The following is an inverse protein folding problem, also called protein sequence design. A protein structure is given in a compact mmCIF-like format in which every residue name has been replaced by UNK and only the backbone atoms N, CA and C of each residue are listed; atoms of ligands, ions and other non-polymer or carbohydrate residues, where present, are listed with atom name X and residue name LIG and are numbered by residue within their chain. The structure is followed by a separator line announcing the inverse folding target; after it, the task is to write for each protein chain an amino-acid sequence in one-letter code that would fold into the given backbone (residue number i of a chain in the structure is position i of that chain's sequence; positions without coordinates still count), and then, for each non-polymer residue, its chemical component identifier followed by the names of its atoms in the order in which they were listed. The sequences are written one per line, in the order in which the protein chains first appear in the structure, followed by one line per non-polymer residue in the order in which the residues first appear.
data_IF_413836360433
#
_entry.id   IF_413836360433
#
_cell.length_a   1.000
_cell.length_b   1.000
_cell.length_c   1.000
_cell.angle_alpha   90.00
_cell.angle_beta   90.00
_cell.angle_gamma   90.00
#
_symmetry.space_group_name_H-M   'P 1'
#
loop_
_entity.id
_entity.type
_entity.pdbx_description
1 polymer ?
#
# COMPACT_ATOMS: atom_id res chain seq x y z
N UNK A 1 17.82 -27.25 15.84
CA UNK A 1 17.50 -26.20 14.82
C UNK A 1 16.21 -25.26 14.82
N UNK A 2 16.45 -23.98 14.78
CA UNK A 2 15.88 -23.44 14.61
C UNK A 2 14.83 -22.83 13.59
N UNK A 3 14.00 -23.34 13.66
CA UNK A 3 12.90 -23.08 12.18
C UNK A 3 12.47 -21.56 12.30
N UNK A 4 12.87 -20.96 11.52
CA UNK A 4 12.40 -19.84 10.94
C UNK A 4 11.10 -20.10 10.61
N UNK A 5 10.19 -20.00 10.98
CA UNK A 5 8.56 -19.95 10.11
C UNK A 5 8.77 -18.65 9.28
N UNK A 6 9.01 -18.93 8.37
CA UNK A 6 8.80 -18.04 7.36
C UNK A 6 7.07 -17.48 7.28
N UNK A 7 6.80 -16.05 7.98
CA UNK A 7 5.91 -15.48 8.18
C UNK A 7 5.01 -14.93 6.41
N UNK A 8 4.80 -15.35 5.66
CA UNK A 8 4.30 -14.55 4.25
C UNK A 8 3.45 -14.31 4.67
N UNK A 9 2.70 -13.04 4.68
CA UNK A 9 1.77 -12.51 5.19
C UNK A 9 1.84 -11.36 3.48
N UNK A 10 -0.11 -11.76 3.79
CA UNK A 10 -0.45 -11.33 2.31
C UNK A 10 -1.78 -10.50 2.50
N UNK A 11 -2.10 -9.16 1.72
CA UNK A 11 -3.48 -8.80 1.97
C UNK A 11 -3.58 -7.57 1.10
N UNK A 12 -4.83 -6.84 0.85
CA UNK A 12 -4.76 -5.55 -0.18
C UNK A 12 -5.94 -5.19 0.37
N UNK A 13 -5.71 -3.85 0.34
CA UNK A 13 -6.78 -2.83 0.75
C UNK A 13 -8.07 -2.73 -0.04
N UNK A 14 -9.31 -3.62 -0.32
CA UNK A 14 -10.51 -3.55 -1.58
C UNK A 14 -11.50 -2.48 -1.31
N UNK A 15 -11.71 -1.59 -0.20
CA UNK A 15 -12.35 -0.71 -0.14
C UNK A 15 -12.37 -0.04 1.05
N UNK A 16 -11.96 1.72 0.45
CA UNK A 16 -11.50 1.99 -1.10
C UNK A 16 -10.66 1.32 -1.28
N UNK A 17 -10.48 0.62 -2.77
CA UNK A 17 -9.32 -0.15 -3.47
C UNK A 17 -8.40 1.10 -3.78
N UNK A 18 -7.25 -0.06 -2.73
CA UNK A 18 -5.60 0.77 -2.95
C UNK A 18 -4.90 0.91 -4.34
N UNK A 19 -4.02 1.44 -4.73
CA UNK A 19 -3.53 1.69 -6.22
C UNK A 19 -3.08 0.80 -6.71
N UNK A 20 -2.87 -0.31 -6.05
CA UNK A 20 -2.23 -1.52 -6.60
C UNK A 20 -3.74 -2.68 -6.98
N UNK A 21 -4.58 -2.51 -6.20
CA UNK A 21 -6.18 -3.63 -6.32
C UNK A 21 -6.93 -2.29 -7.43
N UNK A 22 -7.20 -1.40 -7.66
CA UNK A 22 -7.65 -0.63 -8.35
C UNK A 22 -8.05 -1.52 -9.75
N UNK A 23 -7.29 -2.14 -10.42
CA UNK A 23 -7.30 -2.49 -11.63
C UNK A 23 -8.14 -4.09 -11.46
N UNK A 24 -8.43 -4.22 -10.22
CA UNK A 24 -9.93 -5.57 -10.04
C UNK A 24 -11.00 -4.87 -10.23
N UNK A 25 -11.14 -3.42 -9.72
CA UNK A 25 -12.64 -3.22 -9.92
C UNK A 25 -12.99 -2.56 -11.63
N UNK A 26 -11.64 -2.38 -12.22
CA UNK A 26 -12.55 -1.67 -13.49
C UNK A 26 -11.94 -0.53 -13.41
N UNK A 27 -10.54 -0.04 -12.95
CA UNK A 27 -10.07 1.12 -13.18
C UNK A 27 -8.84 1.06 -14.36
N UNK A 28 -8.68 1.97 -14.92
CA UNK A 28 -7.67 2.12 -15.93
C UNK A 28 -6.04 2.14 -15.55
N UNK A 29 -5.54 1.33 -14.14
CA UNK A 29 -4.60 1.16 -13.55
C UNK A 29 -4.02 -0.27 -14.55
N UNK A 30 -2.55 -0.07 -14.38
CA UNK A 30 -1.80 -1.83 -14.81
C UNK A 30 -2.27 -2.71 -14.02
N UNK A 31 -2.42 -3.89 -14.49
CA UNK A 31 -2.30 -5.10 -13.97
C UNK A 31 -1.51 -5.22 -12.76
N UNK A 32 -1.32 -5.49 -11.69
CA UNK A 32 -0.74 -5.83 -10.44
C UNK A 32 -1.42 -7.38 -10.20
N UNK A 33 -0.61 -8.73 -10.42
CA UNK A 33 -1.18 -9.91 -10.17
C UNK A 33 -0.80 -9.78 -8.65
N UNK A 34 0.58 -9.60 -7.98
CA UNK A 34 0.94 -9.34 -6.71
C UNK A 34 0.43 -8.13 -6.05
N UNK A 35 -0.83 -7.90 -6.39
CA UNK A 35 -0.76 -6.83 -5.16
C UNK A 35 -1.71 -6.98 -4.06
N UNK A 36 -1.26 -8.38 -3.54
CA UNK A 36 -1.06 -8.76 -2.17
C UNK A 36 -0.11 -8.26 -1.01
N UNK A 37 1.02 -8.13 -2.45
CA UNK A 37 2.22 -8.01 -1.71
C UNK A 37 3.09 -6.71 -1.29
N UNK A 38 2.59 -6.12 -1.07
CA UNK A 38 3.12 -4.33 -0.69
C UNK A 38 3.34 -4.32 0.50
N UNK A 39 4.49 -5.20 1.02
CA UNK A 39 5.67 -5.76 2.37
C UNK A 39 6.71 -5.35 2.22
N UNK A 40 7.11 -3.99 1.57
CA UNK A 40 8.16 -2.99 1.77
C UNK A 40 9.93 -4.04 0.66
N UNK A 41 8.82 -4.78 0.12
CA UNK A 41 9.62 -5.75 -0.42
C UNK A 41 10.26 -7.03 0.59
N UNK A 42 9.55 -7.52 1.13
CA UNK A 42 9.94 -8.35 2.17
C UNK A 42 10.76 -8.11 3.11
N UNK A 43 11.08 -8.99 4.20
CA UNK A 43 11.29 -8.72 5.86
C UNK A 43 12.89 -8.47 5.68
N UNK A 44 13.79 -9.42 4.74
CA UNK A 44 15.32 -9.44 4.71
C UNK A 44 15.37 -8.30 3.64
N UNK A 45 14.80 -7.46 2.68
CA UNK A 45 14.88 -6.24 2.24
C UNK A 45 14.38 -4.92 2.55
N UNK A 46 13.27 -5.06 3.84
CA UNK A 46 13.34 -3.86 4.96
C UNK A 46 14.05 -3.57 6.15
N UNK A 47 14.43 -4.76 6.66
CA UNK A 47 14.71 -4.88 8.01
C UNK A 47 16.60 -5.26 7.67
N UNK A 48 17.07 -5.84 6.86
CA UNK A 48 18.78 -6.02 6.55
C UNK A 48 19.32 -5.09 5.40
N UNK A 49 18.54 -4.42 4.18
CA UNK A 49 18.77 -3.64 3.30
C UNK A 49 18.62 -1.85 3.77
N UNK A 50 17.20 -2.39 4.05
CA UNK A 50 16.52 -0.80 3.96
C UNK A 50 16.22 -0.08 5.56
N UNK A 51 17.51 -0.76 6.83
CA UNK A 51 17.36 -0.51 7.80
C UNK A 51 15.83 0.13 8.65
N UNK A 52 14.77 -0.86 8.36
CA UNK A 52 13.48 -1.04 8.95
C UNK A 52 12.29 0.12 7.94
N UNK A 53 12.97 0.44 6.80
CA UNK A 53 12.18 2.09 6.14
C UNK A 53 11.31 1.15 5.09
N UNK A 54 10.21 1.47 4.70
CA UNK A 54 9.03 1.19 4.03
C UNK A 54 9.11 2.48 2.70
N UNK A 55 8.77 2.47 1.92
CA UNK A 55 8.05 3.31 0.89
C UNK A 55 6.69 3.29 1.47
N UNK A 56 6.42 4.53 1.53
CA UNK A 56 4.84 4.91 1.95
C UNK A 56 3.47 4.12 1.77
N UNK A 57 3.62 4.03 0.59
CA UNK A 57 2.78 2.80 -0.39
C UNK A 57 2.96 1.63 0.03
N UNK A 58 4.05 0.96 0.79
CA UNK A 58 4.54 -0.41 0.83
C UNK A 58 5.17 -1.19 -0.35
N UNK A 59 6.15 0.08 -1.09
CA UNK A 59 7.24 -0.55 -2.03
C UNK A 59 8.32 -0.79 -1.26
N UNK A 60 9.53 -1.25 -1.37
CA UNK A 60 10.89 -1.18 -1.29
C UNK A 60 11.17 0.58 -1.48
N UNK A 61 11.99 0.57 -0.15
CA UNK A 61 12.61 1.86 0.27
C UNK A 61 13.49 2.28 -0.75
N UNK A 62 14.41 1.54 -1.17
CA UNK A 62 15.68 1.73 -1.89
C UNK A 62 14.86 2.16 -3.05
N UNK A 63 13.92 1.44 -3.96
CA UNK A 63 13.34 1.69 -4.96
C UNK A 63 13.62 3.42 -5.42
N UNK A 64 14.23 3.34 -6.70
CA UNK A 64 14.01 4.85 -7.40
C UNK A 64 12.69 5.13 -7.00
N UNK A 65 12.94 6.85 -6.65
CA UNK A 65 11.35 7.71 -6.76
C UNK A 65 11.09 8.06 -8.09
N UNK A 66 10.14 8.41 -8.44
CA UNK A 66 8.60 7.59 -8.00
C UNK A 66 8.60 6.08 -8.00
N UNK A 67 8.41 5.88 -6.71
CA UNK A 67 8.56 4.34 -6.25
C UNK A 67 6.75 4.02 -7.02
N UNK A 68 6.78 2.73 -7.57
CA UNK A 68 5.65 2.23 -8.76
C UNK A 68 4.50 2.24 -7.78
N UNK A 69 4.21 2.68 -6.62
CA UNK A 69 2.87 3.11 -6.13
C UNK A 69 2.67 4.82 -5.62
N UNK A 70 3.89 5.20 -6.10
CA UNK A 70 3.85 6.54 -5.20
C UNK A 70 3.48 7.48 -6.47
N UNK A 71 3.43 8.62 -6.17
CA UNK A 71 2.49 10.15 -7.39
C UNK A 71 3.57 9.96 -8.24
N UNK A 72 3.03 9.97 -9.70
CA UNK A 72 3.93 10.00 -10.92
C UNK A 72 4.44 8.09 -10.92
N UNK A 73 4.26 7.53 -10.23
CA UNK A 73 4.87 5.77 -10.28
C UNK A 73 3.67 5.26 -11.51
N UNK A 74 4.33 3.48 -11.43
CA UNK A 74 3.23 3.23 -12.45
C UNK A 74 2.03 2.75 -11.81
N UNK A 75 1.47 3.19 -11.03
CA UNK A 75 0.38 2.47 -10.02
C UNK A 75 -0.50 3.57 -9.85
N UNK A 76 0.16 4.99 -9.76
CA UNK A 76 -0.39 6.03 -8.90
C UNK A 76 -0.87 6.90 -10.14
N UNK A 77 -2.08 6.57 -10.70
CA UNK A 77 -2.60 7.22 -11.76
C UNK A 77 -3.20 8.74 -11.45
N UNK A 78 -3.94 9.15 -9.80
CA UNK A 78 -4.48 9.98 -9.86
C UNK A 78 -5.59 10.01 -9.77
N UNK A 79 -6.22 8.86 -9.99
CA UNK A 79 -7.74 8.08 -9.91
C UNK A 79 -8.16 7.78 -8.73
N UNK A 80 -9.41 8.57 -8.57
CA UNK A 80 -10.44 8.56 -7.05
C UNK A 80 -11.05 7.25 -7.43
N UNK A 81 -10.70 6.88 -6.33
CA UNK A 81 -11.19 5.73 -5.78
C UNK A 81 -12.53 5.24 -5.58
N UNK A 82 -13.02 6.17 -4.55
CA UNK A 82 -14.30 6.46 -3.47
C UNK A 82 -14.42 7.73 -3.36
N UNK A 83 -15.48 8.62 -2.98
CA UNK A 83 -16.02 9.59 -2.60
C UNK A 83 -16.67 9.89 -1.39
N UNK A 84 -16.28 10.63 -0.27
CA UNK A 84 -17.17 10.34 1.06
C UNK A 84 -17.21 11.60 1.67
N UNK A 85 -18.16 12.49 2.52
CA UNK A 85 -18.14 13.49 2.86
C UNK A 85 -17.38 13.09 4.53
N UNK A 86 -16.65 14.58 5.03
CA UNK A 86 -16.37 14.53 6.43
C UNK A 86 -17.30 14.11 7.48
N UNK A 87 -16.53 13.42 8.50
CA UNK A 87 -17.66 12.45 9.21
C UNK A 87 -18.24 11.54 9.07
N UNK A 88 -18.49 11.02 7.76
CA UNK A 88 -19.64 10.18 6.79
C UNK A 88 -18.49 8.41 7.74
N UNK A 89 -19.45 7.91 8.27
CA UNK A 89 -18.83 6.13 8.68
C UNK A 89 -18.41 5.40 7.21
N UNK A 90 -17.13 5.17 7.08
CA UNK A 90 -17.43 4.37 6.05
C UNK A 90 -17.27 2.70 5.88
N UNK A 91 -17.49 1.81 5.32
CA UNK A 91 -16.73 0.36 5.48
C UNK A 91 -15.56 0.36 4.70
N UNK A 92 -14.44 -0.29 5.40
CA UNK A 92 -13.34 -0.64 5.17
C UNK A 92 -13.05 -2.16 5.21
N UNK A 93 -12.86 -2.28 3.57
CA UNK A 93 -12.74 -4.12 3.51
C UNK A 93 -10.99 -4.50 3.31
N UNK A 94 -10.52 -4.96 4.02
CA UNK A 94 -9.04 -5.84 3.74
C UNK A 94 -9.37 -7.31 3.85
N UNK A 95 -9.07 -7.44 2.56
CA UNK A 95 -8.79 -9.01 1.87
C UNK A 95 -7.22 -9.38 2.32
N UNK A 96 -7.32 -10.63 2.99
CA UNK A 96 -6.27 -11.49 3.40
C UNK A 96 -6.09 -12.31 3.01
N UNK A 97 -5.63 -12.76 2.08
CA UNK A 97 -4.65 -14.09 1.28
C UNK A 97 -3.77 -14.88 1.92
N UNK A 98 -3.23 -14.25 3.11
CA UNK A 98 -2.30 -15.01 4.01
C UNK A 98 -2.72 -14.26 5.48
N UNK A 99 -3.05 -15.10 6.22
CA UNK A 99 -3.57 -14.39 7.83
C UNK A 99 -2.24 -14.55 8.71
N UNK A 100 -1.37 -13.72 9.18
CA UNK A 100 -0.29 -13.53 9.59
C UNK A 100 -0.90 -12.72 11.21
N UNK A 101 -1.66 -12.47 11.73
CA UNK A 101 -1.90 -11.67 13.21
C UNK A 101 -1.71 -10.92 12.75
N UNK A 102 -1.93 -10.02 13.93
CA UNK A 102 -1.25 -8.30 13.92
C UNK A 102 -2.94 -7.41 14.01
N UNK A 103 -2.22 -6.48 13.91
CA UNK A 103 -3.66 -5.13 13.55
C UNK A 103 -3.29 -4.31 12.48
N UNK A 104 -4.29 -3.75 11.39
CA UNK A 104 -4.57 -2.60 11.09
C UNK A 104 -4.63 -1.82 11.61
N UNK A 105 -3.50 -0.59 11.23
CA UNK A 105 -3.87 1.23 11.19
C UNK A 105 -3.80 1.98 9.80
N UNK A 106 -4.82 2.78 10.15
CA UNK A 106 -5.50 3.97 8.80
C UNK A 106 -5.28 4.86 9.29
N UNK A 107 -4.97 5.81 8.26
CA UNK A 107 -3.88 7.24 8.40
C UNK A 107 -4.52 7.92 7.34
N UNK A 108 -4.87 9.34 7.21
CA UNK A 108 -5.36 9.90 6.30
C UNK A 108 -4.69 11.47 6.22
N UNK A 109 -4.18 11.22 4.95
CA UNK A 109 -3.35 12.96 4.51
C UNK A 109 -4.07 13.75 3.71
N UNK A 110 -4.44 14.87 3.96
CA UNK A 110 -5.01 15.81 2.77
C UNK A 110 -4.10 16.42 1.69
N UNK A 111 -3.96 15.07 0.67
CA UNK A 111 -3.05 15.61 -0.10
C UNK A 111 -3.82 16.04 -1.50
N UNK A 112 -3.86 17.37 -1.87
CA UNK A 112 -4.91 17.87 -2.47
C UNK A 112 -4.10 17.75 -4.28
N UNK A 113 -2.93 17.67 -4.33
CA UNK A 113 -2.57 17.38 -5.46
C UNK A 113 -2.11 16.11 -5.89
N UNK A 114 -2.92 15.09 -6.93
CA UNK A 114 -2.44 13.85 -7.49
C UNK A 114 -0.65 13.79 -7.80
N UNK A 115 0.24 14.49 -8.28
CA UNK A 115 1.00 14.70 -8.83
C UNK A 115 2.22 14.78 -7.68
N UNK A 116 2.20 14.90 -6.66
CA UNK A 116 2.82 15.27 -5.58
C UNK A 116 2.38 14.15 -4.59
N UNK A 117 3.51 13.46 -4.31
CA UNK A 117 3.55 12.43 -3.16
C UNK A 117 3.16 12.37 -1.54
N UNK A 118 2.39 12.41 -0.99
CA UNK A 118 2.44 12.73 0.68
C UNK A 118 3.63 12.18 1.20
N UNK A 119 3.82 12.72 2.12
CA UNK A 119 4.86 12.54 3.36
C UNK A 119 4.59 11.70 4.59
N UNK A 120 5.18 10.90 4.95
CA UNK A 120 4.53 9.82 6.31
C UNK A 120 3.99 10.72 7.11
N UNK A 121 4.90 11.87 7.06
CA UNK A 121 4.36 12.97 8.65
C UNK A 121 2.93 13.67 8.22
N UNK A 122 2.11 13.51 7.28
CA UNK A 122 1.43 14.23 6.89
C UNK A 122 0.12 13.09 7.10
N UNK A 123 0.53 11.79 7.48
CA UNK A 123 -0.41 10.40 7.41
C UNK A 123 -0.24 10.37 9.41
N UNK A 124 0.76 10.47 9.95
CA UNK A 124 1.14 10.75 11.35
C UNK A 124 0.38 11.41 11.96
#
# INVERSE_FOLDING_TARGET
ALRLAGVSGHGRLMNPPARNSMWRFGFPNPVNYNDNELFCGGHAVQWEQNQGRCGICGDPWHLVEPRPHEAGGQFAKGIIGRHYTSGQDIDVEVELTANHWGRFEMFLCPNNNPRYEATQSCFD
#
